data_IF_490441620499
#
_entry.id   IF_490441620499
#
_cell.length_a   1.000
_cell.length_b   1.000
_cell.length_c   1.000
_cell.angle_alpha   90.00
_cell.angle_beta   90.00
_cell.angle_gamma   90.00
#
_symmetry.space_group_name_H-M   'P 1'
#
loop_
_entity.id
_entity.type
_entity.pdbx_description
1 polymer ?
#
# COMPACT_ATOMS: atom_id res chain seq x y z
N UNK A 1 26.11 -66.12 15.56
CA UNK A 1 24.73 -65.40 15.71
C UNK A 1 25.43 -64.58 16.54
N UNK A 2 25.84 -64.26 17.65
CA UNK A 2 26.29 -63.36 19.07
C UNK A 2 27.42 -62.78 18.20
N UNK A 3 28.23 -63.16 17.58
CA UNK A 3 29.27 -61.78 17.28
C UNK A 3 28.91 -61.30 15.95
N UNK A 4 27.77 -61.75 15.38
CA UNK A 4 27.60 -60.59 14.19
C UNK A 4 26.80 -59.49 15.07
N UNK A 5 25.70 -59.54 16.06
CA UNK A 5 25.63 -58.35 16.35
C UNK A 5 26.13 -57.29 16.81
N UNK A 6 27.17 -57.73 17.53
CA UNK A 6 28.03 -56.90 18.25
C UNK A 6 28.80 -55.87 17.50
N UNK A 7 29.07 -56.63 15.72
CA UNK A 7 29.64 -55.41 15.35
C UNK A 7 28.89 -54.46 14.48
N UNK A 8 27.29 -54.94 14.36
CA UNK A 8 26.41 -53.90 13.51
C UNK A 8 26.01 -52.57 14.53
N UNK A 9 26.85 -52.92 15.91
CA UNK A 9 26.00 -51.80 16.79
C UNK A 9 27.52 -50.47 16.79
N UNK A 10 28.69 -51.07 16.26
CA UNK A 10 29.88 -50.43 16.32
C UNK A 10 29.67 -49.56 15.43
N UNK A 11 29.43 -49.55 14.28
CA UNK A 11 29.21 -48.47 13.19
C UNK A 11 27.96 -46.92 13.12
N UNK A 12 27.37 -47.25 14.47
CA UNK A 12 25.87 -46.57 14.26
C UNK A 12 26.60 -45.10 15.11
N UNK A 13 27.43 -45.31 15.76
CA UNK A 13 28.23 -44.23 16.92
C UNK A 13 29.18 -42.84 16.10
N UNK A 14 29.70 -43.20 14.96
CA UNK A 14 30.60 -42.17 14.40
C UNK A 14 29.72 -41.55 13.29
N UNK A 15 28.36 -41.37 12.84
CA UNK A 15 27.54 -40.88 12.65
C UNK A 15 27.01 -40.05 13.18
N UNK A 16 27.33 -39.84 14.46
CA UNK A 16 26.38 -38.64 14.93
C UNK A 16 27.11 -37.60 15.44
N UNK A 17 28.82 -37.98 15.25
CA UNK A 17 29.41 -36.64 15.58
C UNK A 17 30.03 -35.75 14.01
N UNK A 18 29.69 -36.45 13.02
CA UNK A 18 29.64 -35.32 11.75
C UNK A 18 28.55 -35.15 11.15
N UNK A 19 27.35 -34.92 11.83
CA UNK A 19 25.94 -34.43 11.63
C UNK A 19 26.10 -33.24 12.42
N UNK A 20 27.03 -33.05 13.75
CA UNK A 20 27.31 -31.87 14.51
C UNK A 20 28.03 -30.77 13.84
N UNK A 21 29.11 -31.03 13.50
CA UNK A 21 29.79 -30.19 12.31
C UNK A 21 29.53 -29.55 11.10
N UNK A 22 28.38 -30.37 10.30
CA UNK A 22 27.38 -30.23 9.42
C UNK A 22 26.24 -29.18 9.96
N UNK A 23 26.23 -29.26 11.26
CA UNK A 23 25.14 -28.41 11.85
C UNK A 23 25.76 -27.02 12.28
N UNK A 24 27.01 -26.74 13.06
CA UNK A 24 27.23 -25.18 12.52
C UNK A 24 27.26 -24.63 11.24
N UNK A 25 27.72 -25.21 10.55
CA UNK A 25 27.71 -24.67 9.26
C UNK A 25 26.42 -24.52 8.64
N UNK A 26 25.90 -25.36 8.96
CA UNK A 26 24.10 -25.03 8.24
C UNK A 26 23.12 -23.87 9.21
N UNK A 27 23.45 -23.99 10.33
CA UNK A 27 23.20 -23.08 11.40
C UNK A 27 23.61 -21.44 11.07
N UNK A 28 24.73 -21.16 11.01
CA UNK A 28 25.62 -20.41 10.86
C UNK A 28 24.41 -19.80 9.13
N UNK A 29 24.89 -20.55 8.47
CA UNK A 29 24.20 -20.43 7.27
C UNK A 29 22.28 -20.05 6.95
N UNK A 30 21.89 -20.62 8.16
CA UNK A 30 20.45 -20.41 8.41
C UNK A 30 20.40 -18.91 9.04
N UNK A 31 21.60 -18.61 9.60
CA UNK A 31 21.44 -17.30 10.26
C UNK A 31 21.93 -16.20 9.37
N UNK A 32 22.70 -16.32 8.44
CA UNK A 32 23.01 -15.16 7.65
C UNK A 32 21.77 -15.01 6.63
N UNK A 33 21.22 -16.62 6.15
CA UNK A 33 19.98 -16.09 5.47
C UNK A 33 19.14 -15.51 5.51
N UNK A 34 18.54 -15.62 7.30
CA UNK A 34 17.55 -15.22 7.98
C UNK A 34 18.04 -13.66 8.06
N UNK A 35 19.19 -12.85 8.39
CA UNK A 35 19.68 -11.47 8.58
C UNK A 35 19.54 -10.96 7.09
N UNK A 36 19.99 -11.29 6.32
CA UNK A 36 19.45 -11.21 4.66
C UNK A 36 18.47 -10.67 4.22
N UNK A 37 17.20 -11.78 4.37
CA UNK A 37 15.97 -11.51 4.29
C UNK A 37 15.50 -10.21 5.36
N UNK A 38 16.02 -10.36 6.48
CA UNK A 38 15.52 -9.07 7.49
C UNK A 38 15.83 -8.17 6.76
N UNK A 39 17.06 -8.01 6.34
CA UNK A 39 17.69 -6.80 5.91
C UNK A 39 17.02 -6.32 4.35
N UNK A 40 16.90 -7.17 3.55
CA UNK A 40 15.90 -7.51 2.35
C UNK A 40 14.40 -6.41 2.26
N UNK A 41 13.78 -7.35 3.55
CA UNK A 41 12.69 -6.86 4.07
C UNK A 41 12.44 -5.46 4.63
N UNK A 42 13.68 -5.07 5.25
CA UNK A 42 13.74 -3.72 5.91
C UNK A 42 13.74 -2.62 4.19
N UNK A 43 14.60 -3.12 3.43
CA UNK A 43 14.76 -2.08 2.45
C UNK A 43 13.50 -2.06 1.40
N UNK A 44 12.89 -2.97 1.36
CA UNK A 44 11.79 -2.80 0.75
C UNK A 44 10.60 -2.34 1.51
N UNK A 45 10.68 -2.01 2.67
CA UNK A 45 9.46 -1.72 3.26
C UNK A 45 9.93 -0.11 3.46
N UNK A 46 11.59 0.25 3.38
CA UNK A 46 11.83 1.27 3.17
C UNK A 46 11.21 2.95 1.98
N UNK A 47 11.24 1.84 0.90
CA UNK A 47 11.11 2.17 -0.21
C UNK A 47 8.88 2.30 -0.55
N UNK A 48 9.01 1.42 0.09
CA UNK A 48 7.30 1.61 0.31
C UNK A 48 6.87 2.78 0.63
N UNK A 49 7.27 2.71 2.07
CA UNK A 49 7.06 4.04 3.01
C UNK A 49 7.21 5.11 2.82
N UNK A 50 8.26 5.25 1.74
CA UNK A 50 8.90 6.43 0.55
C UNK A 50 7.76 6.75 -0.14
N UNK A 51 7.42 5.78 -0.97
CA UNK A 51 6.44 5.40 -2.16
C UNK A 51 4.61 6.34 -1.92
N UNK A 52 4.28 5.27 -0.73
CA UNK A 52 3.41 5.90 0.08
C UNK A 52 3.18 7.68 0.87
N UNK A 53 4.22 8.17 0.95
CA UNK A 53 4.62 9.16 1.70
C UNK A 53 4.37 10.24 0.46
N UNK A 54 5.18 9.91 -0.34
CA UNK A 54 5.25 10.75 -1.54
C UNK A 54 3.68 11.28 -2.32
N UNK A 55 2.67 9.60 -2.47
CA UNK A 55 1.62 9.48 -2.58
C UNK A 55 0.46 10.44 -2.13
N UNK A 56 1.01 10.34 -0.56
CA UNK A 56 0.20 11.31 0.21
C UNK A 56 0.23 12.79 0.54
N UNK A 57 1.73 13.06 -0.14
CA UNK A 57 2.11 14.72 -0.25
C UNK A 57 1.11 15.10 -1.27
N UNK A 58 1.66 14.23 -3.16
CA UNK A 58 0.56 14.61 -4.26
C UNK A 58 -0.79 14.45 -3.70
N UNK A 59 -1.44 13.78 -2.93
CA UNK A 59 -2.93 13.95 -2.91
C UNK A 59 -3.57 15.26 -2.18
N UNK A 60 -2.85 15.47 -0.74
CA UNK A 60 -3.02 16.95 -0.26
C UNK A 60 -2.97 18.08 -0.57
N UNK A 61 -1.98 17.87 -1.98
CA UNK A 61 -1.58 18.89 -2.64
C UNK A 61 -2.48 19.13 -3.49
N UNK A 62 -3.07 18.11 -4.13
CA UNK A 62 -4.85 18.17 -5.64
C UNK A 62 -5.80 18.62 -4.50
N UNK A 63 -5.84 17.94 -3.62
CA UNK A 63 -6.90 18.57 -2.58
C UNK A 63 -6.79 20.11 -2.60
N UNK A 64 -5.93 20.52 -1.96
CA UNK A 64 -5.68 22.21 -1.43
C UNK A 64 -6.26 23.14 -2.66
N UNK A 65 -5.16 22.47 -3.97
CA UNK A 65 -5.87 22.93 -5.09
C UNK A 65 -7.46 23.19 -5.75
N UNK A 66 -8.09 22.20 -5.91
CA UNK A 66 -9.27 21.77 -5.77
C UNK A 66 -10.14 22.74 -5.14
N UNK A 67 -9.60 22.38 -3.49
CA UNK A 67 -10.61 23.19 -2.66
C UNK A 67 -10.37 24.92 -3.12
N UNK A 68 -9.20 25.61 -3.41
CA UNK A 68 -8.81 26.64 -3.75
C UNK A 68 -9.45 27.46 -5.39
N UNK A 69 -9.50 26.31 -6.10
CA UNK A 69 -10.31 26.56 -7.46
C UNK A 69 -11.99 26.63 -7.17
N UNK A 70 -12.48 25.69 -6.35
CA UNK A 70 -13.68 25.85 -6.08
C UNK A 70 -14.21 26.97 -5.42
N UNK A 71 -13.46 27.49 -4.17
CA UNK A 71 -13.63 28.81 -3.52
C UNK A 71 -13.27 29.89 -4.56
N UNK A 72 -12.52 29.91 -5.42
CA UNK A 72 -12.79 31.23 -6.51
C UNK A 72 -13.72 30.94 -7.18
N UNK A 73 -14.03 29.93 -7.66
CA UNK A 73 -15.42 29.53 -8.52
C UNK A 73 -16.88 29.94 -7.81
N UNK A 74 -16.70 29.86 -6.80
CA UNK A 74 -17.95 30.59 -6.00
C UNK A 74 -18.30 31.47 -5.42
N UNK A 75 -16.87 32.33 -5.67
CA UNK A 75 -16.70 33.59 -5.40
C UNK A 75 -17.10 34.46 -6.75
N UNK A 76 -16.31 33.77 -7.84
CA UNK A 76 -16.48 34.84 -8.99
C UNK A 76 -18.27 34.43 -9.75
N UNK A 77 -18.63 33.36 -9.26
CA UNK A 77 -20.27 33.27 -8.91
C UNK A 77 -20.55 34.30 -8.62
N UNK A 78 -20.62 34.67 -6.97
CA UNK A 78 -21.38 35.27 -6.37
C UNK A 78 -21.38 36.68 -6.48
N UNK A 79 -20.27 37.14 -7.92
CA UNK A 79 -19.70 38.07 -8.44
C UNK A 79 -20.71 38.62 -10.20
N UNK A 80 -21.68 37.45 -10.47
CA UNK A 80 -22.44 37.47 -11.84
C UNK A 80 -23.58 37.91 -11.34
N UNK A 81 -23.88 38.68 -12.15
CA UNK A 81 -25.08 39.66 -11.90
C UNK A 81 -26.34 38.81 -11.92
N UNK A 82 -27.41 38.67 -11.36
CA UNK A 82 -28.26 37.58 -11.84
C UNK A 82 -29.38 37.79 -12.61
N UNK A 83 -29.31 36.69 -13.43
CA UNK A 83 -29.97 36.85 -15.01
C UNK A 83 -31.59 37.33 -14.46
N UNK A 84 -32.04 37.58 -15.50
CA UNK A 84 -33.63 38.05 -16.09
C UNK A 84 -34.32 37.02 -15.06
N UNK A 85 -35.20 37.22 -14.36
CA UNK A 85 -36.10 35.97 -14.18
C UNK A 85 -36.45 35.69 -15.03
N UNK A 86 -37.22 34.04 -14.90
CA UNK A 86 -38.01 33.35 -15.60
C UNK A 86 -39.08 34.01 -15.71
N UNK A 87 -39.69 33.62 -17.38
CA UNK A 87 -40.98 34.51 -17.23
C UNK A 87 -42.21 33.57 -16.48
N UNK A 88 -42.67 34.01 -15.48
CA UNK A 88 -43.60 33.24 -14.96
C UNK A 88 -45.17 33.38 -15.57
N UNK A 89 -45.94 32.48 -15.02
CA UNK A 89 -47.45 32.35 -15.40
C UNK A 89 -48.01 33.68 -15.85
N UNK A 90 -47.97 34.61 -14.78
CA UNK A 90 -48.27 35.61 -14.36
C UNK A 90 -47.75 37.05 -15.38
N UNK A 91 -46.88 36.42 -15.91
CA UNK A 91 -45.58 37.32 -16.93
C UNK A 91 -46.83 37.17 -18.64
N UNK A 92 -47.12 36.35 -18.79
CA UNK A 92 -47.82 35.85 -20.05
C UNK A 92 -49.99 36.16 -19.64
N UNK A 93 -50.00 37.23 -19.93
CA UNK A 93 -51.32 37.84 -20.33
C UNK A 93 -51.95 36.89 -20.64
N UNK A 94 -53.61 37.15 -20.31
CA UNK A 94 -54.46 36.21 -20.29
C UNK A 94 -54.70 35.93 -22.13
N UNK A 95 -54.88 34.63 -21.91
CA UNK A 95 -54.90 33.74 -23.72
C UNK A 95 -55.85 34.33 -24.72
N UNK A 96 -55.40 35.09 -25.69
CA UNK A 96 -56.06 35.75 -26.92
C UNK A 96 -57.61 35.22 -26.41
N UNK A 97 -58.66 35.58 -26.06
CA UNK A 97 -60.17 35.31 -26.15
C UNK A 97 -60.47 34.98 -27.80
N UNK A 98 -60.86 33.62 -28.29
CA UNK A 98 -61.10 33.13 -29.06
C UNK A 98 -62.73 34.02 -30.13
N UNK A 99 -62.22 34.84 -30.33
CA UNK A 99 -63.12 36.00 -31.04
C UNK A 99 -63.45 34.76 -32.52
#
# INVERSE_FOLDING_TARGET
MKRLIVSAMLFATTASFGLAACSGETQESAELAAEGAARDAAANAEVAGEALQDGAVVAADKISEGAANLSNEIRESDNEEPGPAPITGDDLGPPPSQQ
#
